data_IF_132781935241
#
_entry.id   IF_132781935241
#
_cell.length_a   1.000
_cell.length_b   1.000
_cell.length_c   1.000
_cell.angle_alpha   90.00
_cell.angle_beta   90.00
_cell.angle_gamma   90.00
#
_symmetry.space_group_name_H-M   'P 1'
#
loop_
_entity.id
_entity.type
_entity.pdbx_description
1 polymer ?
#
# COMPACT_ATOMS: atom_id res chain seq x y z
N UNK A 1 -23.27 20.61 -17.03
CA UNK A 1 -22.97 20.51 -16.70
C UNK A 1 -22.03 20.04 -17.14
N UNK A 2 -21.82 19.98 -16.88
CA UNK A 2 -21.42 20.42 -17.18
C UNK A 2 -20.56 20.29 -17.23
N UNK A 3 -20.58 20.54 -17.72
CA UNK A 3 -19.63 19.91 -17.63
C UNK A 3 -18.55 20.54 -17.39
N UNK A 4 -18.37 20.99 -18.05
CA UNK A 4 -17.77 21.18 -17.26
C UNK A 4 -17.90 20.92 -16.05
N UNK A 5 -18.84 20.72 -16.35
CA UNK A 5 -19.01 20.48 -15.38
C UNK A 5 -19.24 19.12 -15.65
N UNK A 6 -19.03 18.64 -16.60
CA UNK A 6 -18.94 17.68 -16.55
C UNK A 6 -18.11 16.61 -16.07
N UNK A 7 -16.96 17.20 -17.29
CA UNK A 7 -15.74 16.86 -16.86
C UNK A 7 -15.20 16.88 -15.70
N UNK A 8 -15.36 18.23 -15.52
CA UNK A 8 -14.65 18.43 -13.84
C UNK A 8 -15.49 17.75 -12.95
N UNK A 9 -16.65 17.70 -13.13
CA UNK A 9 -17.53 17.31 -11.69
C UNK A 9 -17.20 16.00 -11.86
N UNK A 10 -16.57 15.07 -12.52
CA UNK A 10 -16.64 13.95 -12.58
C UNK A 10 -15.44 13.95 -12.23
N UNK A 11 -14.04 15.10 -12.19
CA UNK A 11 -12.73 14.43 -11.85
C UNK A 11 -13.40 14.92 -9.92
N UNK A 12 -14.18 16.15 -9.66
CA UNK A 12 -14.32 16.40 -8.36
C UNK A 12 -15.06 14.99 -8.03
N UNK A 13 -15.58 13.71 -8.09
CA UNK A 13 -16.55 13.52 -7.86
C UNK A 13 -15.49 12.09 -7.44
N UNK A 14 -15.16 11.93 -8.45
CA UNK A 14 -13.91 10.68 -8.31
C UNK A 14 -13.03 10.80 -7.02
N UNK A 15 -12.34 12.66 -7.00
CA UNK A 15 -11.79 12.71 -6.13
C UNK A 15 -12.39 12.93 -4.28
N UNK A 16 -13.36 12.96 -4.38
CA UNK A 16 -14.39 13.08 -2.80
C UNK A 16 -14.42 11.59 -2.55
N UNK A 17 -14.42 10.55 -3.61
CA UNK A 17 -14.90 9.04 -3.26
C UNK A 17 -13.29 9.03 -3.13
N UNK A 18 -12.33 9.17 -3.61
CA UNK A 18 -11.13 8.27 -3.10
C UNK A 18 -10.89 9.27 -1.82
N UNK A 19 -10.98 10.15 -1.50
CA UNK A 19 -10.45 11.17 -0.09
C UNK A 19 -12.03 10.12 1.51
N UNK A 20 -12.94 9.78 0.95
CA UNK A 20 -13.75 8.82 1.45
C UNK A 20 -13.34 7.57 1.96
N UNK A 21 -12.69 7.13 0.74
CA UNK A 21 -12.22 5.17 0.64
C UNK A 21 -10.59 5.08 0.84
N UNK A 22 -10.03 5.97 0.36
CA UNK A 22 -8.37 5.85 0.63
C UNK A 22 -7.86 6.60 1.73
N UNK A 23 -6.62 5.49 2.50
CA UNK A 23 -6.37 5.45 2.98
C UNK A 23 -5.04 5.93 3.35
N UNK A 24 -4.19 6.90 3.97
CA UNK A 24 -3.12 7.81 3.89
C UNK A 24 -2.33 6.87 3.11
N UNK A 25 -1.29 7.76 2.66
CA UNK A 25 -0.27 7.27 2.06
C UNK A 25 0.72 6.07 2.85
N UNK A 26 1.59 5.16 2.38
CA UNK A 26 2.17 4.14 3.71
C UNK A 26 3.57 3.97 2.55
N UNK A 27 4.67 3.87 3.45
CA UNK A 27 6.20 3.21 2.97
C UNK A 27 5.92 2.26 3.56
N UNK A 28 6.55 1.21 2.77
CA UNK A 28 7.18 0.14 2.73
C UNK A 28 8.50 0.19 2.94
N UNK A 29 9.28 -0.04 4.14
CA UNK A 29 10.45 -0.33 4.05
C UNK A 29 10.91 -2.40 3.92
N UNK A 30 11.69 -2.04 3.13
CA UNK A 30 12.13 -3.39 2.89
C UNK A 30 13.93 -3.46 2.76
N UNK A 31 14.35 -5.11 2.94
CA UNK A 31 15.36 -4.92 2.24
C UNK A 31 15.32 -5.53 1.44
N UNK A 32 16.48 -5.47 0.61
CA UNK A 32 17.18 -6.10 -0.94
C UNK A 32 18.03 -6.60 -0.75
N UNK A 33 18.55 -7.41 -0.60
CA UNK A 33 19.97 -7.67 -0.42
C UNK A 33 20.45 -7.27 0.62
N UNK A 34 22.06 -6.60 0.53
CA UNK A 34 21.96 -5.84 1.80
C UNK A 34 22.22 -4.33 1.85
N UNK A 35 20.96 -3.80 1.21
CA UNK A 35 20.69 -2.64 1.19
C UNK A 35 19.20 -2.14 1.55
N UNK A 36 18.39 -1.32 2.96
CA UNK A 36 16.98 -0.92 3.08
C UNK A 36 16.77 -0.24 2.46
N UNK A 37 15.74 -0.52 1.51
CA UNK A 37 15.03 0.07 1.02
C UNK A 37 13.67 0.61 1.01
N UNK A 38 13.04 1.83 0.71
CA UNK A 38 11.39 2.18 0.72
C UNK A 38 10.72 2.41 -0.46
N UNK A 39 9.45 2.00 -0.33
CA UNK A 39 8.88 2.42 -1.46
C UNK A 39 7.29 2.89 -0.76
N UNK A 40 7.09 4.11 -1.50
CA UNK A 40 6.05 4.80 -0.87
C UNK A 40 4.85 4.29 -2.14
N UNK A 41 3.78 4.46 -1.26
CA UNK A 41 2.10 3.74 -2.03
C UNK A 41 1.10 4.14 -1.06
N UNK A 42 0.07 4.20 -1.78
CA UNK A 42 -0.96 5.40 -2.00
C UNK A 42 -1.99 4.58 -0.55
N UNK A 43 -1.60 3.73 -0.26
CA UNK A 43 -2.39 2.96 0.95
C UNK A 43 -1.46 2.02 1.52
N UNK A 44 -1.72 1.36 3.13
CA UNK A 44 -1.45 0.55 4.07
C UNK A 44 -1.60 -1.05 2.91
N UNK A 45 -2.82 -1.05 2.39
CA UNK A 45 -3.07 -2.23 1.70
C UNK A 45 -2.01 -2.21 0.86
N UNK A 46 -1.93 -1.39 -0.34
CA UNK A 46 -1.23 -1.72 -1.59
C UNK A 46 0.22 -1.89 -0.86
N UNK A 47 0.90 -1.39 0.24
CA UNK A 47 1.83 -1.52 0.47
C UNK A 47 2.23 -2.83 0.97
N UNK A 48 0.77 -3.32 1.72
CA UNK A 48 1.13 -4.79 1.92
C UNK A 48 0.90 -5.76 0.78
N UNK A 49 0.17 -5.66 -0.34
CA UNK A 49 0.18 -6.01 -1.62
C UNK A 49 1.83 -6.11 -2.23
N UNK A 50 2.67 -5.25 -2.04
CA UNK A 50 3.73 -5.20 -2.45
C UNK A 50 4.90 -6.05 -1.58
N UNK A 51 4.69 -5.85 -0.36
CA UNK A 51 5.31 -7.13 0.21
C UNK A 51 5.25 -8.07 0.23
N UNK A 52 3.83 -8.55 0.09
CA UNK A 52 3.75 -10.15 -0.51
C UNK A 52 4.44 -10.16 -1.97
N UNK A 53 3.92 -9.81 -3.11
CA UNK A 53 5.24 -9.72 -3.99
C UNK A 53 6.43 -10.34 -3.64
N UNK A 54 6.96 -9.25 -3.22
CA UNK A 54 8.07 -9.32 -2.52
C UNK A 54 8.58 -10.63 -1.98
N UNK A 55 7.98 -11.46 -1.07
CA UNK A 55 8.00 -12.75 -0.91
C UNK A 55 7.38 -13.96 -1.89
N UNK A 56 6.56 -13.76 -2.66
CA UNK A 56 6.33 -14.44 -3.10
C UNK A 56 7.19 -15.02 -4.48
N UNK A 57 7.85 -13.46 -4.47
CA UNK A 57 8.96 -13.75 -5.67
C UNK A 57 10.49 -13.62 -4.85
N UNK A 58 10.57 -13.58 -3.99
CA UNK A 58 12.27 -13.32 -3.11
C UNK A 58 12.79 -12.82 -3.56
N UNK A 59 12.55 -11.46 -3.62
CA UNK A 59 13.10 -10.25 -4.48
C UNK A 59 13.31 -8.98 -3.14
N UNK A 60 12.80 -9.41 -1.79
CA UNK A 60 12.98 -8.57 -0.90
C UNK A 60 12.19 -9.16 0.60
N UNK A 61 12.68 -8.32 1.40
CA UNK A 61 12.54 -8.82 3.00
C UNK A 61 11.64 -7.49 3.70
N UNK A 62 10.26 -7.69 3.48
CA UNK A 62 9.37 -6.65 4.44
C UNK A 62 9.89 -6.72 5.69
N UNK A 63 9.90 -5.27 5.93
CA UNK A 63 10.64 -4.72 7.22
C UNK A 63 9.40 -4.16 8.12
N UNK A 64 9.20 -3.43 7.50
CA UNK A 64 7.42 -2.86 8.28
C UNK A 64 7.27 -1.45 7.44
N UNK A 65 5.48 -1.05 7.77
CA UNK A 65 5.49 0.05 6.88
C UNK A 65 4.67 1.32 8.31
N UNK A 66 4.66 2.18 7.72
CA UNK A 66 5.01 3.66 8.03
C UNK A 66 4.17 4.63 7.50
N UNK A 67 3.76 5.52 8.03
CA UNK A 67 3.36 6.59 7.66
C UNK A 67 4.73 7.88 7.22
N UNK A 68 4.02 8.31 6.26
CA UNK A 68 4.85 9.31 5.54
C UNK A 68 6.10 10.29 6.17
N UNK A 69 5.31 10.58 7.78
CA UNK A 69 5.90 11.23 8.82
C UNK A 69 6.67 10.45 9.63
N UNK A 70 6.92 9.24 9.53
CA UNK A 70 7.87 8.00 9.93
C UNK A 70 6.93 7.20 11.09
N UNK A 71 5.69 7.82 11.17
CA UNK A 71 4.87 6.16 12.14
C UNK A 71 4.87 5.65 11.91
N UNK A 72 4.85 4.48 12.71
CA UNK A 72 5.00 2.49 12.37
C UNK A 72 3.47 2.36 12.34
N UNK A 73 3.31 1.90 11.64
CA UNK A 73 1.35 1.63 11.15
C UNK A 73 1.31 0.05 11.29
N UNK A 74 2.94 -0.35 11.06
CA UNK A 74 2.87 -2.18 11.40
C UNK A 74 4.33 -2.42 11.62
N UNK A 75 4.59 -2.99 12.42
CA UNK A 75 5.59 -3.50 12.63
C UNK A 75 6.39 -4.51 12.14
N UNK A 76 7.41 -5.67 12.37
CA UNK A 76 7.74 -6.38 11.55
C UNK A 76 6.68 -7.67 11.70
N UNK A 77 5.99 -7.73 13.26
CA UNK A 77 5.62 -8.95 13.63
C UNK A 77 3.74 -8.32 12.83
N UNK A 78 3.39 -7.85 12.86
CA UNK A 78 1.96 -6.69 12.12
C UNK A 78 2.20 -6.94 11.01
N UNK A 79 2.95 -7.02 10.02
CA UNK A 79 3.05 -7.07 9.02
C UNK A 79 3.61 -8.39 8.17
N UNK A 80 4.06 -9.24 8.94
CA UNK A 80 4.04 -10.78 8.21
C UNK A 80 2.98 -11.13 8.49
N UNK A 81 1.93 -10.62 9.89
CA UNK A 81 0.77 -11.62 9.78
C UNK A 81 0.11 -10.79 8.71
N UNK A 82 0.22 -9.79 8.53
CA UNK A 82 -1.10 -8.73 7.56
C UNK A 82 -0.18 -9.36 6.01
N UNK A 83 0.86 -9.76 5.56
CA UNK A 83 1.28 -10.80 4.64
C UNK A 83 0.28 -11.45 4.24
N UNK A 84 0.56 -13.13 5.39
CA UNK A 84 0.22 -13.92 5.49
C UNK A 84 -1.38 -14.28 5.60
N UNK A 85 -2.34 -13.19 5.48
CA UNK A 85 -3.31 -12.63 5.56
C UNK A 85 -3.73 -12.75 3.91
N UNK A 86 -2.74 -11.62 3.26
CA UNK A 86 -3.14 -10.86 2.08
C UNK A 86 -2.88 -12.07 1.09
N UNK A 87 -1.99 -13.22 1.71
CA UNK A 87 -2.07 -14.65 0.68
C UNK A 87 -3.12 -15.69 0.62
N UNK A 88 -3.83 -15.61 1.98
CA UNK A 88 -4.92 -16.71 1.93
C UNK A 88 -6.15 -15.75 1.15
N UNK A 89 -6.16 -14.60 1.27
CA UNK A 89 -7.21 -14.19 0.28
C UNK A 89 -7.30 -13.83 -1.16
N UNK A 90 -5.93 -13.84 -2.15
CA UNK A 90 -5.74 -13.77 -2.69
C UNK A 90 -5.96 -15.17 -3.69
N UNK A 91 -6.65 -15.16 -5.00
CA UNK A 91 -7.17 -16.20 -5.51
C UNK A 91 -5.57 -16.62 -6.05
N UNK A 92 -5.91 -18.46 -6.34
CA UNK A 92 -4.55 -19.09 -7.04
C UNK A 92 -5.01 -19.76 -7.72
N UNK A 93 -3.94 -19.57 -8.93
CA UNK A 93 -4.97 -20.01 -10.40
C UNK A 93 -3.35 -21.01 -11.01
#
# INVERSE_FOLDING_TARGET
MPADFLANDFGAIARAMQRETSSPPAVLHFWNMLTLLTSTHESVEAAVAEAYAFVVSDTGVPVRITATDGTVLMDSEALADAVIRYGEEVPIY
#
